data_IF_600153098347
#
_entry.id   IF_600153098347
#
_cell.length_a   1.000
_cell.length_b   1.000
_cell.length_c   1.000
_cell.angle_alpha   90.00
_cell.angle_beta   90.00
_cell.angle_gamma   90.00
#
_symmetry.space_group_name_H-M   'P 1'
#
loop_
_entity.id
_entity.type
_entity.pdbx_description
1 polymer ?
#
# COMPACT_ATOMS: atom_id res chain seq x y z
N UNK A 1 -32.92 30.90 28.28
CA UNK A 1 -33.65 30.22 26.77
C UNK A 1 -32.44 29.63 26.25
N UNK A 2 -32.71 28.30 26.51
CA UNK A 2 -31.26 27.10 26.44
C UNK A 2 -31.97 26.80 24.68
N UNK A 3 -30.70 26.45 24.22
CA UNK A 3 -29.75 25.42 23.54
C UNK A 3 -31.10 24.92 22.16
N UNK A 4 -31.07 25.48 20.50
CA UNK A 4 -31.29 23.74 19.88
C UNK A 4 -29.92 24.05 19.52
N UNK A 5 -29.45 22.62 19.53
CA UNK A 5 -29.40 21.21 19.02
C UNK A 5 -29.04 21.05 18.06
N UNK A 6 -28.06 21.34 17.40
CA UNK A 6 -27.70 20.66 15.71
C UNK A 6 -27.07 19.30 16.39
N UNK A 7 -27.61 18.45 15.48
CA UNK A 7 -27.98 16.95 15.42
C UNK A 7 -26.20 16.54 15.02
N UNK A 8 -26.10 15.12 15.99
CA UNK A 8 -24.34 14.84 15.13
C UNK A 8 -24.44 14.06 14.06
N UNK A 9 -25.22 13.89 13.25
CA UNK A 9 -25.58 13.30 12.02
C UNK A 9 -24.86 13.96 10.80
N UNK A 10 -23.98 15.10 11.18
CA UNK A 10 -22.97 15.85 9.87
C UNK A 10 -21.35 15.83 9.91
N UNK A 11 -20.94 14.41 10.99
CA UNK A 11 -19.31 14.82 10.67
C UNK A 11 -19.17 13.56 10.14
N UNK A 12 -19.68 12.92 9.61
CA UNK A 12 -19.71 11.06 8.93
C UNK A 12 -19.23 11.11 7.48
N UNK A 13 -18.48 12.40 6.75
CA UNK A 13 -18.77 12.42 5.56
C UNK A 13 -17.15 13.48 5.00
N UNK A 14 -16.42 13.46 6.01
CA UNK A 14 -15.24 13.56 5.82
C UNK A 14 -13.96 12.00 5.45
N UNK A 15 -13.71 12.06 4.42
CA UNK A 15 -12.37 11.72 4.09
C UNK A 15 -11.80 9.88 3.97
N UNK A 16 -12.59 9.46 3.01
CA UNK A 16 -12.21 7.47 2.69
C UNK A 16 -11.31 8.68 1.76
N UNK A 17 -10.57 9.57 1.19
CA UNK A 17 -9.57 10.13 0.45
C UNK A 17 -8.58 9.94 1.53
N UNK A 18 -7.70 8.88 1.53
CA UNK A 18 -6.08 8.29 1.70
C UNK A 18 -6.01 7.27 2.64
N UNK A 19 -7.05 6.52 2.71
CA UNK A 19 -7.51 5.02 3.60
C UNK A 19 -7.29 4.13 2.59
N UNK A 20 -6.50 3.00 2.83
CA UNK A 20 -6.65 1.63 1.29
C UNK A 20 -7.10 0.64 2.29
N UNK A 21 -8.59 0.63 2.17
CA UNK A 21 -9.71 -0.45 3.14
C UNK A 21 -10.12 -1.63 1.92
N UNK A 22 -10.50 -2.63 2.10
CA UNK A 22 -11.40 -3.69 1.18
C UNK A 22 -12.60 -2.97 0.28
N UNK A 23 -13.09 -1.64 0.68
CA UNK A 23 -14.40 -0.73 -0.12
C UNK A 23 -13.67 -0.18 -0.72
N UNK A 24 -11.74 0.64 -0.88
CA UNK A 24 -11.46 1.01 -1.59
C UNK A 24 -10.82 0.08 -2.83
N UNK A 25 -10.28 -1.46 -2.78
CA UNK A 25 -10.09 -2.44 -3.63
C UNK A 25 -11.66 -2.46 -4.04
N UNK A 26 -12.49 -2.78 -3.64
CA UNK A 26 -13.81 -3.13 -4.40
C UNK A 26 -14.10 -2.19 -5.38
N UNK A 27 -14.10 -0.81 -5.24
CA UNK A 27 -14.78 0.43 -5.39
C UNK A 27 -13.63 0.38 -6.99
N UNK A 28 -12.57 0.63 -6.65
CA UNK A 28 -11.52 1.12 -7.87
C UNK A 28 -11.63 -0.47 -8.77
N UNK A 29 -11.77 -2.03 -8.49
CA UNK A 29 -11.91 -2.91 -9.31
C UNK A 29 -13.51 -3.02 -9.96
N UNK A 30 -14.07 -2.46 -9.64
CA UNK A 30 -15.16 -1.73 -9.77
C UNK A 30 -15.07 -0.60 -11.18
N UNK A 31 -14.71 0.11 -11.01
CA UNK A 31 -14.06 1.34 -12.37
C UNK A 31 -13.32 0.88 -13.24
N UNK A 32 -12.43 -0.48 -12.80
CA UNK A 32 -11.79 -1.66 -14.30
C UNK A 32 -12.86 -1.85 -15.01
N UNK A 33 -13.73 -2.23 -14.68
CA UNK A 33 -14.51 -3.02 -15.48
C UNK A 33 -15.61 -2.18 -16.35
N UNK A 34 -15.78 -1.30 -15.73
CA UNK A 34 -16.50 -0.29 -15.81
C UNK A 34 -15.49 1.14 -17.22
N UNK A 35 -14.43 0.59 -17.30
CA UNK A 35 -13.10 1.46 -17.73
C UNK A 35 -13.24 2.98 -17.49
N UNK A 36 -13.29 3.01 -16.34
CA UNK A 36 -13.05 4.66 -15.56
C UNK A 36 -12.22 5.07 -15.72
N UNK A 37 -11.72 6.04 -15.51
CA UNK A 37 -10.28 7.08 -15.32
C UNK A 37 -9.92 7.18 -13.55
N UNK A 38 -9.62 5.89 -13.53
CA UNK A 38 -9.25 6.50 -11.93
C UNK A 38 -8.13 8.02 -11.56
N UNK A 39 -8.20 8.20 -10.36
CA UNK A 39 -7.27 9.56 -9.66
C UNK A 39 -6.80 9.53 -8.78
N UNK A 40 -5.85 10.20 -8.34
CA UNK A 40 -5.15 10.11 -6.97
C UNK A 40 -5.10 8.54 -6.76
N UNK A 41 -5.34 8.38 -5.43
CA UNK A 41 -5.52 6.85 -4.71
C UNK A 41 -5.95 5.94 -5.80
N UNK A 42 -6.77 6.01 -6.01
CA UNK A 42 -7.71 5.16 -6.89
C UNK A 42 -6.70 5.14 -7.86
N UNK A 43 -6.52 5.37 -8.72
CA UNK A 43 -5.14 5.28 -9.81
C UNK A 43 -4.06 4.12 -9.35
N UNK A 44 -3.49 4.76 -8.35
CA UNK A 44 -2.19 3.72 -7.24
C UNK A 44 -2.85 2.66 -7.17
N UNK A 45 -3.95 2.37 -6.81
CA UNK A 45 -4.65 1.06 -6.00
C UNK A 45 -4.86 0.17 -7.70
N UNK A 46 -5.58 1.04 -8.79
CA UNK A 46 -5.82 0.24 -9.82
C UNK A 46 -4.69 -0.64 -10.54
N UNK A 47 -3.51 0.19 -10.71
CA UNK A 47 -1.77 -0.37 -11.02
C UNK A 47 -1.13 -1.78 -10.17
N UNK A 48 -1.51 -1.38 -8.19
CA UNK A 48 -1.39 -2.31 -7.78
C UNK A 48 -2.58 -3.80 -7.84
N UNK A 49 -3.23 -3.50 -8.10
CA UNK A 49 -4.68 -4.51 -8.42
C UNK A 49 -4.28 -5.40 -9.78
N UNK A 50 -3.59 -4.61 -10.48
CA UNK A 50 -3.73 -4.68 -12.20
C UNK A 50 -1.93 -5.69 -12.26
N UNK A 51 -1.60 -5.41 -10.99
CA UNK A 51 0.07 -6.00 -11.74
C UNK A 51 0.29 -7.45 -10.75
N UNK A 52 -1.01 -7.92 -9.94
CA UNK A 52 -1.32 -9.31 -9.01
C UNK A 52 -3.01 -9.87 -9.94
N UNK A 53 -2.53 -10.35 -11.27
CA UNK A 53 -3.59 -11.58 -11.39
C UNK A 53 -3.93 -12.47 -10.75
N UNK A 54 -2.93 -12.95 -9.92
CA UNK A 54 -2.85 -14.03 -8.77
C UNK A 54 -4.14 -13.93 -7.93
N UNK A 55 -4.97 -12.68 -8.25
CA UNK A 55 -5.80 -12.45 -7.02
C UNK A 55 -6.92 -11.81 -7.41
N UNK A 56 -6.88 -11.94 -8.57
CA UNK A 56 -7.92 -11.22 -9.10
C UNK A 56 -9.32 -11.56 -8.91
N UNK A 57 -9.50 -12.96 -8.34
CA UNK A 57 -10.64 -14.08 -7.75
C UNK A 57 -11.14 -12.72 -6.16
N UNK A 58 -9.83 -12.79 -5.71
CA UNK A 58 -10.21 -12.02 -4.45
C UNK A 58 -10.62 -10.24 -4.22
N UNK A 59 -9.92 -9.95 -5.57
CA UNK A 59 -10.66 -8.64 -6.22
C UNK A 59 -12.01 -8.77 -6.33
N UNK A 60 -12.37 -9.74 -7.30
CA UNK A 60 -14.28 -10.27 -7.18
C UNK A 60 -15.07 -9.93 -6.13
N UNK A 61 -14.25 -10.63 -5.15
CA UNK A 61 -14.88 -11.23 -3.54
C UNK A 61 -14.72 -10.27 -3.36
N UNK A 62 -14.11 -9.09 -3.41
CA UNK A 62 -14.32 -7.71 -2.45
C UNK A 62 -15.54 -6.59 -3.07
N UNK A 63 -15.79 -7.18 -4.19
CA UNK A 63 -17.16 -6.55 -4.41
C UNK A 63 -18.51 -7.12 -3.97
N UNK A 64 -18.11 -8.36 -3.27
CA UNK A 64 -19.48 -8.90 -3.32
C UNK A 64 -19.81 -9.15 -1.78
N UNK A 65 -19.13 -8.18 -1.04
CA UNK A 65 -19.35 -7.97 0.81
C UNK A 65 -19.09 -9.55 1.44
N UNK A 66 -18.77 -10.60 0.89
CA UNK A 66 -18.37 -11.69 1.94
C UNK A 66 -17.61 -11.10 2.91
N UNK A 67 -17.38 -11.79 3.88
CA UNK A 67 -16.73 -11.21 5.10
C UNK A 67 -15.16 -11.73 5.53
N UNK A 68 -14.40 -10.98 5.77
CA UNK A 68 -12.59 -10.74 5.47
C UNK A 68 -12.21 -11.76 6.42
N UNK A 69 -12.94 -12.91 7.21
CA UNK A 69 -11.71 -13.25 8.23
C UNK A 69 -11.35 -14.53 7.83
N UNK A 70 -10.32 -14.82 7.76
CA UNK A 70 -9.02 -15.59 7.54
C UNK A 70 -8.65 -15.71 5.88
N UNK A 71 -8.87 -14.68 4.90
CA UNK A 71 -8.00 -14.92 4.03
C UNK A 71 -6.91 -15.14 3.87
N UNK A 72 -6.08 -15.97 3.41
CA UNK A 72 -4.73 -16.39 3.09
C UNK A 72 -4.28 -17.41 2.25
N UNK A 73 -3.53 -17.01 1.10
CA UNK A 73 -3.15 -17.18 -0.12
C UNK A 73 -1.70 -17.61 0.14
N UNK A 74 -1.54 -19.07 0.10
CA UNK A 74 0.08 -19.50 0.48
C UNK A 74 0.79 -18.19 1.44
N UNK A 75 0.19 -18.08 2.69
CA UNK A 75 0.62 -17.67 3.55
C UNK A 75 0.49 -15.82 3.70
N UNK A 76 -0.44 -15.50 2.60
CA UNK A 76 -0.03 -14.01 2.54
C UNK A 76 -1.79 -13.63 2.08
N UNK A 77 -2.18 -12.42 2.87
CA UNK A 77 -3.50 -11.80 2.93
C UNK A 77 -3.41 -10.86 1.31
N UNK A 78 -4.18 -11.04 0.65
CA UNK A 78 -4.34 -10.42 -0.74
C UNK A 78 -4.29 -8.84 -0.36
N UNK A 79 -5.35 -8.81 0.32
CA UNK A 79 -5.64 -6.97 0.72
C UNK A 79 -4.76 -6.35 1.66
N UNK A 80 -3.71 -7.00 2.12
CA UNK A 80 -2.90 -6.31 2.94
C UNK A 80 -2.13 -6.05 2.22
N UNK A 81 -1.71 -7.64 1.03
CA UNK A 81 -0.46 -7.53 0.46
C UNK A 81 -0.65 -6.03 -0.53
N UNK A 82 -1.59 -6.13 -1.29
CA UNK A 82 -2.51 -4.47 -1.96
C UNK A 82 -2.34 -3.55 -1.45
N UNK A 83 -2.91 -3.30 -0.03
CA UNK A 83 -2.08 -2.10 0.64
C UNK A 83 -0.71 -1.32 1.19
N UNK A 84 -0.27 -2.55 1.07
CA UNK A 84 1.49 -2.28 1.38
C UNK A 84 2.08 -2.18 0.16
N UNK A 85 1.64 -2.51 -0.98
CA UNK A 85 2.30 -1.81 -2.25
C UNK A 85 1.63 -0.28 -2.67
N UNK A 86 0.53 -0.41 -2.47
CA UNK A 86 -0.49 1.32 -2.51
C UNK A 86 0.09 2.01 -1.84
N UNK A 87 0.66 2.24 -0.36
CA UNK A 87 1.34 3.10 0.15
C UNK A 87 2.56 3.22 0.07
N UNK A 88 3.29 1.67 -0.31
CA UNK A 88 4.84 2.47 -0.70
C UNK A 88 4.43 3.63 -2.60
N UNK A 89 4.05 2.74 -3.06
CA UNK A 89 3.48 3.61 -4.62
C UNK A 89 3.14 5.43 -4.07
N UNK A 90 2.47 5.29 -3.00
CA UNK A 90 2.08 6.68 -2.48
C UNK A 90 3.57 7.59 -2.04
N UNK A 91 4.13 6.43 -1.34
CA UNK A 91 5.11 7.75 -0.21
C UNK A 91 6.37 7.23 -1.75
N UNK A 92 6.23 6.83 -2.48
CA UNK A 92 7.17 7.42 -4.07
C UNK A 92 6.78 8.45 -4.84
N UNK A 93 5.52 8.73 -4.92
CA UNK A 93 4.78 9.98 -5.73
C UNK A 93 4.72 11.09 -4.90
N UNK A 94 4.46 11.14 -3.39
CA UNK A 94 4.37 12.22 -2.46
C UNK A 94 6.20 12.24 -1.70
N UNK A 95 6.71 11.56 -2.03
CA UNK A 95 8.74 11.95 -1.80
C UNK A 95 8.11 11.42 -0.02
N UNK A 96 7.75 10.80 0.27
CA UNK A 96 7.41 11.48 2.09
C UNK A 96 7.04 9.89 2.64
N UNK A 97 7.95 8.86 3.64
CA UNK A 97 9.51 9.80 3.75
C UNK A 97 10.18 9.74 2.09
N UNK A 98 11.02 10.26 1.94
CA UNK A 98 11.97 10.94 0.68
C UNK A 98 12.91 9.73 0.71
N UNK A 99 13.57 8.74 1.14
CA UNK A 99 14.25 7.35 1.47
C UNK A 99 13.81 6.78 0.82
N UNK A 100 11.81 6.77 0.60
CA UNK A 100 11.14 5.44 -0.36
C UNK A 100 12.08 5.63 -1.34
N UNK A 101 11.62 7.00 -1.66
CA UNK A 101 12.19 7.57 -3.12
C UNK A 101 13.36 6.86 -3.61
N UNK A 102 13.94 7.57 -2.83
CA UNK A 102 15.71 7.26 -3.31
C UNK A 102 15.94 6.02 -2.99
N UNK A 103 15.29 4.57 -2.74
CA UNK A 103 15.73 3.50 -2.54
C UNK A 103 15.13 3.07 -3.67
N UNK A 104 13.63 3.41 -3.93
CA UNK A 104 13.04 3.03 -5.32
C UNK A 104 14.07 3.86 -6.49
N UNK A 105 14.50 4.50 -6.43
CA UNK A 105 15.44 5.06 -7.69
C UNK A 105 16.54 4.01 -7.91
N UNK A 106 16.98 4.16 -6.88
CA UNK A 106 18.62 3.08 -6.79
C UNK A 106 18.48 2.01 -7.16
N UNK A 107 17.11 1.43 -7.19
CA UNK A 107 17.37 0.05 -7.44
C UNK A 107 16.65 0.30 -8.94
N UNK A 108 15.96 0.86 -9.15
CA UNK A 108 15.27 1.24 -10.85
C UNK A 108 16.90 1.22 -11.40
N UNK A 109 17.55 1.71 -11.33
CA UNK A 109 18.95 2.49 -11.71
C UNK A 109 19.93 1.22 -12.00
N UNK A 110 19.81 0.48 -11.11
CA UNK A 110 20.36 -1.03 -10.53
C UNK A 110 19.43 -1.80 -12.26
N UNK A 111 18.57 -1.53 -12.71
CA UNK A 111 17.95 -2.81 -13.50
C UNK A 111 17.09 -3.53 -12.90
N UNK A 112 16.78 -3.10 -11.46
CA UNK A 112 16.09 -4.11 -10.85
C UNK A 112 14.60 -4.06 -11.62
N UNK A 113 13.60 -5.20 -11.76
CA UNK A 113 12.03 -5.15 -12.35
C UNK A 113 11.34 -4.23 -10.99
N UNK A 114 10.50 -3.33 -11.54
CA UNK A 114 9.37 -2.53 -11.28
C UNK A 114 8.88 -3.54 -10.19
N UNK A 115 8.30 -4.53 -10.47
CA UNK A 115 6.95 -5.12 -9.44
C UNK A 115 8.28 -5.89 -7.96
N UNK A 116 9.22 -6.48 -8.43
CA UNK A 116 10.09 -6.64 -7.46
C UNK A 116 10.52 -5.76 -6.46
N UNK A 117 11.28 -4.44 -7.20
CA UNK A 117 11.47 -3.25 -6.54
C UNK A 117 10.43 -2.86 -5.71
N UNK A 118 8.84 -3.00 -5.46
CA UNK A 118 7.99 -2.63 -4.95
C UNK A 118 7.32 -3.58 -3.88
N UNK A 119 7.57 -5.01 -4.20
CA UNK A 119 7.38 -5.55 -3.05
C UNK A 119 9.04 -5.72 -2.18
N UNK A 120 10.09 -5.22 -2.69
CA UNK A 120 11.10 -5.30 -1.19
C UNK A 120 10.52 -4.61 -0.59
N UNK A 121 10.22 -3.00 -1.20
CA UNK A 121 9.79 -1.97 -0.51
C UNK A 121 8.77 -2.36 0.88
N UNK A 122 7.83 -2.63 -0.16
CA UNK A 122 6.23 -3.15 0.67
C UNK A 122 7.09 -4.13 2.22
N UNK A 123 7.81 -5.20 1.86
CA UNK A 123 7.94 -6.12 2.95
C UNK A 123 8.98 -5.64 3.69
N UNK A 124 9.68 -4.40 3.99
CA UNK A 124 10.19 -3.94 4.90
C UNK A 124 9.41 -2.71 5.98
N UNK A 125 7.98 -2.01 5.10
CA UNK A 125 6.88 -1.31 5.39
C UNK A 125 6.21 -2.48 6.24
N UNK A 126 5.66 -3.53 5.91
CA UNK A 126 4.77 -4.43 6.04
C UNK A 126 5.32 -5.48 7.69
N UNK A 127 6.83 -5.79 7.70
CA UNK A 127 7.80 -5.72 8.96
C UNK A 127 7.47 -4.22 10.06
N UNK A 128 7.79 -3.23 10.00
CA UNK A 128 7.24 -1.71 10.51
C UNK A 128 5.54 -2.31 11.25
N UNK A 129 4.91 -2.47 9.83
CA UNK A 129 3.58 -2.44 10.76
C UNK A 129 2.87 -3.71 11.26
N UNK A 130 4.03 -5.11 10.77
CA UNK A 130 3.72 -6.07 12.10
C UNK A 130 4.16 -5.95 13.55
N UNK A 131 5.01 -5.06 13.38
CA UNK A 131 6.03 -4.94 15.10
C UNK A 131 4.62 -3.85 15.40
N UNK A 132 4.12 -2.63 15.03
CA UNK A 132 3.16 -2.31 15.51
C UNK A 132 1.62 -2.73 16.13
N UNK A 133 1.65 -3.44 15.07
CA UNK A 133 0.03 -4.49 15.44
C UNK A 133 0.07 -5.31 16.27
N UNK A 134 1.42 -5.89 16.18
CA UNK A 134 1.55 -7.86 17.19
C UNK A 134 2.16 -7.49 18.44
N UNK A 135 3.26 -6.27 18.57
CA UNK A 135 3.81 -5.70 20.29
C UNK A 135 3.64 -4.48 20.19
N UNK A 136 2.68 -3.90 20.07
CA UNK A 136 1.94 -2.41 20.60
C UNK A 136 2.86 -1.66 20.44
N UNK A 137 3.84 -1.68 19.60
CA UNK A 137 5.36 -0.94 19.62
C UNK A 137 5.13 0.89 18.73
N UNK A 138 5.25 1.76 18.86
CA UNK A 138 5.08 3.14 18.18
C UNK A 138 5.33 2.31 16.71
N UNK A 139 5.48 3.10 15.71
CA UNK A 139 5.97 2.95 14.14
C UNK A 139 7.75 3.93 14.22
N UNK A 140 8.58 2.59 14.19
CA UNK A 140 9.80 3.21 14.29
C UNK A 140 10.50 3.59 13.01
N UNK A 141 10.05 4.66 12.78
CA UNK A 141 10.48 5.65 11.12
C UNK A 141 12.40 5.57 11.33
N UNK A 142 13.21 5.35 12.34
CA UNK A 142 14.45 5.52 12.01
C UNK A 142 14.98 3.92 11.87
N UNK A 143 14.16 3.01 12.31
CA UNK A 143 14.12 1.25 11.86
C UNK A 143 13.90 1.63 10.29
N UNK A 144 13.27 1.80 9.97
CA UNK A 144 13.00 1.95 8.16
C UNK A 144 13.11 2.94 7.38
N UNK A 145 13.64 3.99 7.67
CA UNK A 145 14.48 4.24 7.13
C UNK A 145 15.91 3.76 6.88
N UNK A 146 16.47 2.85 8.09
CA UNK A 146 17.89 2.49 8.37
C UNK A 146 17.54 1.16 7.22
N UNK A 147 16.73 0.40 7.41
CA UNK A 147 16.16 -0.69 6.77
C UNK A 147 16.37 -0.48 5.17
N UNK A 148 15.61 0.79 4.67
CA UNK A 148 16.00 1.52 3.40
C UNK A 148 16.90 1.55 2.92
N UNK A 149 18.00 2.35 3.43
CA UNK A 149 19.50 2.40 3.54
C UNK A 149 20.17 1.15 2.85
N UNK A 150 20.04 0.20 3.82
CA UNK A 150 20.78 -1.18 3.70
C UNK A 150 20.45 -1.79 2.41
N UNK A 151 18.76 -1.68 1.84
CA UNK A 151 18.30 -2.35 0.76
C UNK A 151 19.28 -1.23 -0.59
N UNK A 152 18.99 -0.14 -0.66
CA UNK A 152 19.82 0.26 -1.07
C UNK A 152 20.75 0.18 -1.29
N UNK A 153 21.79 0.24 -0.40
CA UNK A 153 23.17 -0.19 -0.56
C UNK A 153 23.74 -1.49 -1.29
N UNK A 154 23.01 -2.18 -0.93
CA UNK A 154 22.88 -3.77 -1.50
C UNK A 154 23.46 -4.02 -2.78
N UNK A 155 22.27 -2.86 -3.89
CA UNK A 155 22.77 -2.88 -5.36
C UNK A 155 23.98 -2.17 -5.65
N UNK A 156 24.32 -1.26 -4.56
CA UNK A 156 25.58 -0.19 -5.16
C UNK A 156 26.62 -0.96 -4.83
N UNK A 157 26.70 -2.61 -3.95
CA UNK A 157 27.46 -3.30 -3.76
C UNK A 157 28.01 -4.24 -5.14
N UNK A 158 26.45 -4.61 -5.24
CA UNK A 158 26.55 -5.42 -6.69
C UNK A 158 27.12 -5.22 -7.98
N UNK A 159 27.03 -3.62 -8.13
CA UNK A 159 27.76 -2.72 -9.43
C UNK A 159 29.31 -3.18 -8.99
N UNK A 160 29.48 -3.10 -8.08
CA UNK A 160 31.31 -2.54 -7.78
C UNK A 160 31.92 -4.13 -8.01
N UNK A 161 31.39 -5.50 -7.95
CA UNK A 161 31.95 -6.84 -8.06
C UNK A 161 31.79 -7.31 -9.35
N UNK A 162 31.73 -6.66 -10.32
CA UNK A 162 31.29 -7.27 -11.71
C UNK A 162 31.85 -5.79 -12.45
#
# INVERSE_FOLDING_TARGET
MNTENTTPESIASESTEGLFTREHIAKVWLMYHQQAAPRGNDRIMLQVLTMHPEYYEYWDQATTGTRDEGVVVDGVNPYLHAYFHAVVENQIETEDPPEVAQTYKALLDAHMDLHEILHRISALLAEQVWAVMAKEQPFDRKRYVRDLAKLRNSVARSRRRT
#
